data_IF_481891079626
#
_entry.id   IF_481891079626
#
_cell.length_a   1.000
_cell.length_b   1.000
_cell.length_c   1.000
_cell.angle_alpha   90.00
_cell.angle_beta   90.00
_cell.angle_gamma   90.00
#
_symmetry.space_group_name_H-M   'P 1'
#
loop_
_entity.id
_entity.type
_entity.pdbx_description
1 polymer ?
#
# COMPACT_ATOMS: atom_id res chain seq x y z
N UNK A 1 -10.53 -10.65 -11.26
CA UNK A 1 -9.63 -10.07 -10.87
C UNK A 1 -9.71 -9.67 -9.36
N UNK A 2 -8.58 -10.32 -8.50
CA UNK A 2 -9.20 -9.58 -7.41
C UNK A 2 -8.78 -8.17 -7.08
N UNK A 3 -9.87 -7.25 -6.06
CA UNK A 3 -9.87 -6.24 -6.09
C UNK A 3 -8.30 -5.14 -5.55
N UNK A 4 -7.24 -6.36 -4.45
CA UNK A 4 -6.56 -5.89 -3.90
C UNK A 4 -5.36 -5.92 -5.23
N UNK A 5 -5.57 -6.36 -6.27
CA UNK A 5 -4.70 -6.49 -7.33
C UNK A 5 -4.49 -5.24 -8.16
N UNK A 6 -5.72 -4.52 -8.07
CA UNK A 6 -6.11 -3.54 -9.27
C UNK A 6 -4.37 -2.62 -9.07
N UNK A 7 -4.11 -1.73 -7.93
CA UNK A 7 -2.68 -1.07 -8.00
C UNK A 7 -1.84 -1.77 -8.47
N UNK A 8 -1.60 -2.61 -8.01
CA UNK A 8 -0.17 -3.10 -8.99
C UNK A 8 -0.56 -3.27 -10.44
N UNK A 9 -2.16 -4.09 -11.11
CA UNK A 9 -1.65 -3.84 -12.45
C UNK A 9 -2.11 -2.74 -13.37
N UNK A 10 -2.71 -1.18 -12.61
CA UNK A 10 -2.62 -0.22 -12.40
C UNK A 10 -1.24 0.38 -12.72
N UNK A 11 -0.34 -0.01 -12.39
CA UNK A 11 1.18 0.42 -12.52
C UNK A 11 1.59 0.18 -13.48
N UNK A 12 1.59 -1.50 -13.51
CA UNK A 12 1.97 -1.98 -14.81
C UNK A 12 1.53 -1.44 -16.19
N UNK A 13 0.42 -0.99 -16.10
CA UNK A 13 -0.03 -0.60 -17.31
C UNK A 13 0.41 0.75 -17.85
N UNK A 14 0.51 1.42 -16.33
CA UNK A 14 1.43 2.78 -17.21
C UNK A 14 2.84 2.49 -17.38
N UNK A 15 3.47 1.64 -16.68
CA UNK A 15 4.96 1.25 -17.11
C UNK A 15 5.08 0.59 -18.66
N UNK A 16 3.88 0.01 -18.55
CA UNK A 16 4.43 -1.49 -19.85
C UNK A 16 3.35 -1.54 -21.07
N UNK A 17 2.21 -0.91 -20.85
CA UNK A 17 1.12 -0.64 -21.57
C UNK A 17 0.17 -1.35 -21.40
N UNK A 18 -1.23 -1.29 -21.64
CA UNK A 18 -2.51 -2.27 -21.55
C UNK A 18 -2.37 -3.45 -22.35
N UNK A 19 -1.75 -3.63 -23.58
CA UNK A 19 -1.56 -4.42 -24.93
C UNK A 19 -1.18 -5.54 -24.15
N UNK A 20 0.31 -5.09 -23.55
CA UNK A 20 1.54 -5.89 -23.46
C UNK A 20 0.94 -7.17 -21.61
N UNK A 21 0.77 -5.88 -21.02
CA UNK A 21 0.29 -6.28 -19.77
C UNK A 21 -0.74 -7.59 -19.90
N UNK A 22 -1.99 -7.14 -21.11
CA UNK A 22 -2.58 -8.67 -21.24
C UNK A 22 -2.12 -10.27 -21.92
N UNK A 23 -0.88 -9.46 -22.81
CA UNK A 23 -0.23 -10.74 -23.58
C UNK A 23 0.23 -11.21 -22.47
N UNK A 24 1.07 -10.61 -21.25
CA UNK A 24 2.16 -11.41 -20.39
C UNK A 24 0.61 -12.03 -18.73
N UNK A 25 -0.40 -11.58 -19.30
CA UNK A 25 -0.95 -12.37 -18.60
C UNK A 25 -1.83 -13.98 -19.11
N UNK A 26 -2.23 -13.57 -20.29
CA UNK A 26 -2.58 -14.97 -21.04
C UNK A 26 -1.63 -15.49 -21.07
N UNK A 27 -0.24 -15.27 -21.12
CA UNK A 27 0.81 -16.52 -20.99
C UNK A 27 1.39 -16.92 -20.12
N UNK A 28 0.62 -16.56 -18.81
CA UNK A 28 1.08 -17.10 -17.63
C UNK A 28 2.38 -16.46 -16.97
N UNK A 29 3.06 -15.25 -17.33
CA UNK A 29 4.54 -14.67 -17.15
C UNK A 29 3.70 -13.96 -16.31
N UNK A 30 2.75 -13.16 -15.99
CA UNK A 30 2.17 -12.53 -14.94
C UNK A 30 1.35 -14.04 -14.42
N UNK A 31 1.70 -13.65 -12.51
CA UNK A 31 0.16 -15.03 -12.34
C UNK A 31 0.01 -14.14 -10.43
N UNK A 32 -0.94 -14.13 -10.41
CA UNK A 32 -1.28 -13.85 -9.01
C UNK A 32 -1.80 -15.62 -8.27
N UNK A 33 -1.19 -15.46 -7.46
CA UNK A 33 -0.93 -16.73 -6.58
C UNK A 33 -1.79 -16.06 -5.10
N UNK A 34 -2.87 -16.49 -4.48
CA UNK A 34 -3.30 -16.62 -2.91
C UNK A 34 -2.41 -17.40 -2.58
N UNK A 35 -2.22 -16.58 -0.76
CA UNK A 35 -0.89 -17.31 -0.23
C UNK A 35 -1.00 -18.59 0.28
N UNK A 36 -2.64 -18.86 0.38
CA UNK A 36 -3.13 -20.03 0.56
C UNK A 36 -2.40 -21.12 -0.14
N UNK A 37 -2.71 -20.91 -1.53
CA UNK A 37 -2.24 -22.37 -2.46
C UNK A 37 -1.07 -22.32 -3.03
N UNK A 38 -0.05 -21.96 -2.47
CA UNK A 38 1.36 -21.49 -2.35
C UNK A 38 1.84 -22.77 -1.73
N UNK A 39 1.03 -23.47 -0.69
CA UNK A 39 1.46 -24.60 0.13
C UNK A 39 1.98 -26.32 -0.99
N UNK A 40 3.25 -27.10 -0.72
CA UNK A 40 3.79 -27.64 -1.38
C UNK A 40 4.58 -27.44 -2.73
N UNK A 41 4.66 -26.33 -3.22
CA UNK A 41 5.02 -25.90 -4.80
C UNK A 41 6.44 -25.78 -4.30
N UNK A 42 7.02 -25.36 -5.20
CA UNK A 42 8.57 -24.74 -4.92
C UNK A 42 8.88 -23.76 -6.36
N UNK A 43 9.02 -23.07 -6.15
CA UNK A 43 9.06 -21.89 -7.62
C UNK A 43 10.36 -21.12 -7.64
N UNK A 44 10.51 -21.86 -8.81
CA UNK A 44 12.07 -21.33 -9.66
C UNK A 44 12.10 -20.96 -10.42
N UNK A 45 13.35 -20.18 -11.01
CA UNK A 45 13.48 -18.67 -11.76
C UNK A 45 12.28 -17.87 -11.82
N UNK A 46 11.90 -17.69 -10.69
CA UNK A 46 10.88 -16.86 -10.40
C UNK A 46 11.09 -15.22 -9.62
N UNK A 47 10.49 -14.45 -10.17
CA UNK A 47 10.51 -13.42 -9.61
C UNK A 47 9.47 -13.45 -8.68
N UNK A 48 9.24 -13.27 -7.40
CA UNK A 48 8.28 -13.43 -6.09
C UNK A 48 7.85 -12.31 -5.48
N UNK A 49 6.63 -11.76 -5.15
CA UNK A 49 6.26 -10.37 -4.56
C UNK A 49 5.29 -10.78 -3.39
N UNK A 50 5.32 -10.62 -2.21
CA UNK A 50 4.56 -11.05 -1.16
C UNK A 50 3.78 -9.14 -1.06
N UNK A 51 3.27 -8.66 -1.17
CA UNK A 51 2.78 -7.11 -0.92
C UNK A 51 1.96 -7.47 0.30
N UNK A 52 1.78 -6.82 0.91
CA UNK A 52 0.90 -6.76 2.34
C UNK A 52 1.36 -7.11 3.55
N UNK A 53 2.64 -7.50 4.07
CA UNK A 53 3.15 -8.96 4.86
C UNK A 53 2.96 -8.65 5.87
N UNK A 54 2.30 -7.27 6.50
CA UNK A 54 2.42 -6.77 7.51
C UNK A 54 0.50 -7.60 8.41
N UNK A 55 -0.14 -7.90 7.05
CA UNK A 55 -1.21 -8.60 7.35
C UNK A 55 -1.25 -10.48 7.40
N UNK A 56 0.25 -10.51 6.97
CA UNK A 56 0.52 -12.19 6.73
C UNK A 56 0.76 -12.42 8.15
N UNK A 57 0.56 -13.85 9.02
CA UNK A 57 1.26 -14.12 10.35
C UNK A 57 2.49 -14.81 9.65
N UNK A 58 3.65 -15.41 11.37
CA UNK A 58 4.45 -15.53 11.40
C UNK A 58 4.89 -16.84 10.53
N UNK A 59 3.87 -17.91 10.56
CA UNK A 59 3.71 -18.72 9.81
C UNK A 59 3.41 -19.04 7.82
N UNK A 60 2.59 -17.96 7.94
CA UNK A 60 2.17 -17.60 6.30
C UNK A 60 3.62 -17.17 5.75
N UNK A 61 4.48 -16.14 6.67
CA UNK A 61 5.62 -15.65 6.31
C UNK A 61 6.51 -17.20 5.89
N UNK A 62 6.93 -17.85 7.01
CA UNK A 62 7.74 -18.94 6.62
C UNK A 62 7.17 -19.83 5.88
N UNK A 63 5.81 -20.08 5.41
CA UNK A 63 5.61 -20.77 4.58
C UNK A 63 6.35 -20.48 2.93
N UNK A 64 5.61 -18.40 2.74
CA UNK A 64 5.89 -18.30 1.61
C UNK A 64 7.75 -18.48 1.68
N UNK A 65 8.35 -18.43 2.49
CA UNK A 65 9.74 -17.99 2.21
C UNK A 65 10.20 -19.70 2.30
N UNK A 66 10.06 -20.73 2.57
CA UNK A 66 10.00 -22.15 2.19
C UNK A 66 10.06 -22.59 0.61
N UNK A 67 8.99 -21.57 -0.57
CA UNK A 67 8.64 -21.89 -1.51
C UNK A 67 10.02 -21.54 -2.52
N UNK A 68 10.95 -20.63 -1.75
CA UNK A 68 12.25 -20.62 -2.64
C UNK A 68 12.55 -21.91 -3.10
N UNK A 69 12.78 -21.49 -4.79
CA UNK A 69 14.01 -22.25 -5.63
C UNK A 69 14.91 -21.72 -6.33
N UNK A 70 15.74 -22.48 -6.87
CA UNK A 70 17.17 -21.96 -7.81
C UNK A 70 16.77 -20.87 -8.77
N UNK A 71 17.68 -19.85 -8.61
CA UNK A 71 17.56 -18.82 -9.66
C UNK A 71 16.07 -17.61 -9.14
N UNK A 72 15.47 -17.62 -7.99
CA UNK A 72 14.76 -16.98 -7.72
C UNK A 72 14.97 -16.16 -6.68
N UNK A 73 14.34 -14.87 -6.84
CA UNK A 73 14.48 -13.68 -6.52
C UNK A 73 12.93 -13.15 -5.43
N UNK A 74 12.84 -13.01 -4.01
CA UNK A 74 11.96 -13.63 -3.40
C UNK A 74 11.56 -11.45 -2.47
N UNK A 75 10.68 -10.89 -2.66
CA UNK A 75 10.58 -9.80 -2.13
C UNK A 75 9.45 -9.61 -1.21
N UNK A 76 9.46 -9.10 -0.19
CA UNK A 76 8.56 -9.23 1.00
C UNK A 76 7.90 -7.38 1.55
N UNK A 77 7.26 -6.97 0.82
CA UNK A 77 6.99 -5.57 0.86
C UNK A 77 5.57 -5.64 1.90
N UNK A 78 5.44 -4.25 2.72
CA UNK A 78 4.54 -3.88 3.81
C UNK A 78 4.88 -2.93 4.92
N UNK A 79 4.05 -2.52 5.46
CA UNK A 79 4.13 -1.38 6.24
C UNK A 79 3.41 -1.43 7.54
N UNK A 80 4.52 -1.45 8.79
CA UNK A 80 4.23 -1.91 9.77
C UNK A 80 3.53 -1.25 10.55
N UNK A 81 2.89 0.35 10.18
CA UNK A 81 2.15 0.81 11.04
C UNK A 81 0.69 0.80 10.53
N UNK A 82 0.27 0.23 9.43
CA UNK A 82 -1.03 0.07 8.45
C UNK A 82 -1.46 -1.58 8.67
N UNK A 83 -1.02 -2.30 10.08
CA UNK A 83 -1.10 -3.64 10.18
C UNK A 83 -2.82 -3.95 10.65
N UNK A 84 -3.77 -4.81 9.84
CA UNK A 84 -5.02 -4.53 10.20
C UNK A 84 -4.95 -5.97 11.27
N UNK A 85 -3.60 -6.51 11.87
CA UNK A 85 -3.37 -7.86 12.81
C UNK A 85 -3.36 -7.14 14.04
N UNK A 86 -3.45 -7.71 15.20
CA UNK A 86 -2.51 -7.17 16.38
C UNK A 86 -1.14 -7.17 15.87
N UNK A 87 0.14 -6.00 16.31
CA UNK A 87 1.24 -6.18 16.07
C UNK A 87 2.36 -7.20 15.95
N UNK A 88 2.09 -7.91 17.80
CA UNK A 88 2.70 -9.28 17.92
C UNK A 88 2.33 -10.28 17.11
N UNK A 89 1.22 -10.21 16.53
CA UNK A 89 1.12 -11.57 15.45
C UNK A 89 1.59 -10.57 13.86
N UNK A 90 2.28 -10.11 13.45
CA UNK A 90 2.74 -9.72 12.28
C UNK A 90 3.91 -10.46 11.88
N UNK A 91 3.66 -10.83 10.90
CA UNK A 91 4.85 -12.18 10.66
C UNK A 91 5.75 -10.72 9.35
N UNK A 92 5.19 -9.88 8.94
CA UNK A 92 6.32 -9.30 8.81
C UNK A 92 7.55 -8.48 9.68
N UNK A 93 7.01 -8.01 10.72
CA UNK A 93 7.86 -7.97 12.11
C UNK A 93 8.72 -8.90 12.47
N UNK A 94 8.46 -10.12 12.53
CA UNK A 94 8.48 -11.52 13.09
C UNK A 94 10.14 -11.54 11.89
N UNK A 95 9.51 -11.64 10.50
CA UNK A 95 10.54 -11.75 9.58
C UNK A 95 11.82 -10.82 9.39
N UNK A 96 11.82 -9.74 9.86
CA UNK A 96 12.43 -8.79 9.85
C UNK A 96 13.23 -9.07 10.96
N UNK A 97 13.05 -9.54 11.88
CA UNK A 97 14.01 -9.96 13.34
C UNK A 97 14.91 -10.77 12.81
N UNK A 98 14.34 -12.03 12.64
CA UNK A 98 14.78 -13.36 11.91
C UNK A 98 16.05 -13.52 10.51
N UNK A 99 15.30 -12.53 9.94
CA UNK A 99 16.12 -12.32 8.62
C UNK A 99 17.82 -11.64 8.91
N UNK A 100 17.34 -10.84 9.61
CA UNK A 100 18.12 -9.65 9.34
C UNK A 100 19.89 -10.68 9.79
N UNK A 101 20.54 -9.87 8.97
CA UNK A 101 22.40 -10.42 8.72
C UNK A 101 22.40 -11.75 8.18
N UNK A 102 21.33 -12.60 7.28
CA UNK A 102 21.49 -13.63 7.02
C UNK A 102 21.75 -13.20 5.50
N UNK A 103 23.20 -13.93 5.57
CA UNK A 103 23.75 -13.75 3.63
C UNK A 103 22.95 -14.31 3.10
N UNK A 104 22.55 -13.41 1.96
CA UNK A 104 21.63 -13.35 0.65
C UNK A 104 20.38 -12.57 0.87
N UNK A 105 19.90 -12.12 2.16
CA UNK A 105 19.04 -11.47 2.84
C UNK A 105 19.20 -10.08 2.47
N UNK A 106 18.40 -9.24 2.08
CA UNK A 106 18.84 -7.21 2.20
C UNK A 106 17.57 -7.03 2.86
N UNK A 107 17.83 -5.78 3.67
CA UNK A 107 16.72 -5.10 4.51
C UNK A 107 16.51 -3.57 4.10
N UNK A 108 15.37 -3.04 3.28
CA UNK A 108 15.09 -1.64 2.98
C UNK A 108 14.44 -1.12 3.68
N UNK A 109 14.38 -0.12 4.14
CA UNK A 109 13.64 0.64 5.12
C UNK A 109 13.30 2.13 4.35
N UNK A 110 11.97 2.50 4.13
CA UNK A 110 11.81 3.80 3.54
C UNK A 110 11.19 4.24 4.43
N UNK A 111 11.94 5.74 4.77
CA UNK A 111 11.35 6.79 5.44
C UNK A 111 10.03 7.55 4.83
N UNK A 112 9.79 8.68 6.03
CA UNK A 112 8.81 9.72 5.42
C UNK A 112 9.27 10.44 4.46
N UNK A 113 10.67 10.82 4.20
CA UNK A 113 11.03 11.64 3.36
C UNK A 113 11.34 11.07 1.88
N UNK A 114 11.09 9.80 1.82
CA UNK A 114 11.28 9.02 0.58
C UNK A 114 9.95 8.81 0.21
N UNK A 115 8.92 8.90 0.50
CA UNK A 115 7.61 8.77 0.18
C UNK A 115 7.26 9.64 -0.95
N UNK A 116 6.74 9.32 -1.90
CA UNK A 116 6.18 10.35 -2.93
C UNK A 116 4.95 10.62 -2.85
N UNK A 117 4.26 11.63 -2.62
CA UNK A 117 2.89 12.41 -2.35
C UNK A 117 2.86 13.26 -2.59
N UNK A 118 1.48 13.57 -3.33
CA UNK A 118 0.68 14.88 -3.54
C UNK A 118 1.18 16.10 -2.54
N UNK A 119 1.68 17.12 -3.01
CA UNK A 119 1.94 18.22 -1.50
C UNK A 119 0.79 18.01 -0.40
N UNK A 120 -0.19 18.34 -1.15
CA UNK A 120 -1.48 18.37 -0.10
C UNK A 120 -1.94 17.23 0.91
N UNK A 121 -1.18 16.00 0.01
CA UNK A 121 -2.05 14.63 1.11
C UNK A 121 -0.83 14.47 1.76
N UNK A 122 0.21 15.28 1.56
CA UNK A 122 1.35 14.98 2.69
C UNK A 122 0.83 16.22 3.95
N UNK A 123 0.56 17.54 3.67
CA UNK A 123 -0.07 17.85 4.14
C UNK A 123 -1.41 17.84 5.51
N UNK A 124 -2.15 16.86 4.69
CA UNK A 124 -3.49 16.09 5.47
C UNK A 124 -2.64 15.06 6.14
N UNK A 125 -2.39 14.28 5.93
CA UNK A 125 -1.41 12.76 6.79
C UNK A 125 -1.10 13.49 8.18
N UNK A 126 -0.03 15.07 7.89
CA UNK A 126 0.80 15.37 8.78
C UNK A 126 -0.73 15.94 9.90
N UNK A 127 -1.43 16.68 9.77
CA UNK A 127 -2.70 16.60 10.93
C UNK A 127 -3.31 15.35 11.44
N UNK A 128 -3.26 14.37 10.65
CA UNK A 128 -3.80 12.96 11.51
C UNK A 128 -3.00 12.42 11.95
N UNK A 129 -1.45 12.89 12.20
CA UNK A 129 -0.78 12.49 12.96
C UNK A 129 -0.11 13.35 14.16
N UNK A 130 -0.93 14.58 13.93
CA UNK A 130 -1.09 15.65 15.27
C UNK A 130 -2.19 15.50 16.13
N UNK A 131 -2.98 14.74 16.02
CA UNK A 131 -3.86 14.05 16.67
C UNK A 131 -4.69 15.49 17.36
N UNK A 132 -6.24 15.37 17.07
CA UNK A 132 -7.06 15.48 18.38
C UNK A 132 -7.24 16.96 18.38
N UNK A 133 -6.66 17.82 18.86
CA UNK A 133 -6.26 18.80 19.55
C UNK A 133 -7.01 20.09 18.60
N UNK A 134 -7.74 19.75 17.46
CA UNK A 134 -8.11 20.70 16.35
C UNK A 134 -9.93 20.73 16.55
N UNK A 135 -10.42 19.84 16.90
CA UNK A 135 -12.27 19.98 17.13
C UNK A 135 -13.08 20.28 18.35
N UNK A 136 -11.98 20.63 19.35
CA UNK A 136 -12.74 20.89 20.34
C UNK A 136 -13.13 22.17 20.63
N UNK A 137 -12.89 23.53 19.45
CA UNK A 137 -12.96 24.70 19.14
C UNK A 137 -13.85 24.92 18.20
N UNK A 138 -14.67 23.87 17.35
CA UNK A 138 -15.74 23.82 16.64
C UNK A 138 -16.92 23.62 17.21
N UNK A 139 -17.84 24.22 17.59
CA UNK A 139 -19.13 24.11 18.36
C UNK A 139 -19.95 23.40 17.28
N UNK A 140 -20.18 22.29 17.96
CA UNK A 140 -21.77 21.20 17.27
C UNK A 140 -22.50 21.64 16.46
N UNK A 141 -22.77 22.74 16.36
CA UNK A 141 -24.08 23.51 15.73
C UNK A 141 -23.45 24.08 14.40
N UNK A 142 -21.97 24.31 14.09
CA UNK A 142 -21.77 24.98 12.73
C UNK A 142 -21.62 24.14 11.27
N UNK A 143 -21.97 24.39 10.20
CA UNK A 143 -22.07 23.76 9.20
C UNK A 143 -20.56 23.76 8.71
N UNK A 144 -20.10 22.99 8.84
CA UNK A 144 -18.82 22.75 7.74
C UNK A 144 -18.46 22.55 6.51
N UNK A 145 -18.38 23.50 5.72
CA UNK A 145 -18.11 23.59 3.61
C UNK A 145 -16.80 23.27 3.84
N UNK A 146 -16.43 22.16 3.35
CA UNK A 146 -15.23 21.75 2.72
C UNK A 146 -15.18 21.58 1.23
N UNK A 147 -14.15 22.14 0.80
CA UNK A 147 -13.59 22.13 -0.81
C UNK A 147 -11.94 21.36 -1.04
N UNK A 148 -11.95 20.92 -1.94
CA UNK A 148 -10.73 20.76 -2.43
C UNK A 148 -10.44 21.25 -4.09
N UNK A 149 -9.16 22.03 -4.31
CA UNK A 149 -9.08 22.29 -5.60
C UNK A 149 -7.57 21.40 -5.69
N UNK A 150 -7.21 21.51 -7.01
CA UNK A 150 -6.26 21.06 -7.72
C UNK A 150 -4.83 21.86 -7.69
N UNK A 151 -5.21 23.37 -7.92
CA UNK A 151 -4.18 24.20 -7.46
C UNK A 151 -4.23 25.31 -6.27
N UNK A 152 -4.54 25.06 -5.25
CA UNK A 152 -4.61 25.55 -4.19
C UNK A 152 -5.63 26.07 -3.65
N UNK A 153 -6.00 26.84 -2.39
CA UNK A 153 -6.96 27.69 -1.46
C UNK A 153 -7.14 28.29 -2.26
N UNK A 154 -8.11 28.36 -3.34
CA UNK A 154 -8.50 30.05 -3.57
C UNK A 154 -10.15 30.22 -3.08
N UNK A 155 -10.18 31.41 -3.07
CA UNK A 155 -11.15 32.03 -1.91
C UNK A 155 -12.60 31.60 -2.37
N UNK A 156 -13.60 31.95 -2.02
CA UNK A 156 -14.65 31.08 -2.84
C UNK A 156 -15.90 32.27 -3.32
N UNK A 157 -14.66 33.46 -4.08
CA UNK A 157 -15.89 34.99 -3.96
C UNK A 157 -15.34 34.74 -5.51
N UNK A 158 -14.66 33.89 -6.53
CA UNK A 158 -14.58 34.23 -7.97
C UNK A 158 -15.41 33.76 -9.20
N UNK A 159 -16.59 33.36 -8.66
CA UNK A 159 -17.57 32.93 -9.13
C UNK A 159 -17.85 32.35 -10.86
N UNK A 160 -17.03 31.19 -10.37
CA UNK A 160 -16.61 30.12 -11.14
C UNK A 160 -17.53 29.08 -10.82
N UNK A 161 -18.81 28.32 -11.62
CA UNK A 161 -20.02 28.20 -11.46
C UNK A 161 -20.08 26.42 -11.37
N UNK A 162 -18.14 25.59 -11.17
CA UNK A 162 -18.52 23.92 -11.52
C UNK A 162 -17.79 23.39 -9.90
N UNK A 163 -17.81 24.39 -8.83
CA UNK A 163 -17.35 23.79 -7.67
C UNK A 163 -18.34 22.42 -7.04
N UNK A 164 -18.16 21.72 -6.94
CA UNK A 164 -19.00 20.56 -6.42
C UNK A 164 -18.67 20.69 -4.46
N UNK A 165 -19.63 21.14 -4.11
CA UNK A 165 -20.01 21.41 -2.47
C UNK A 165 -20.28 20.23 -1.56
N UNK A 166 -19.71 19.63 -1.07
CA UNK A 166 -20.24 18.76 -0.01
C UNK A 166 -20.15 19.48 1.20
N UNK A 167 -21.34 19.32 1.36
CA UNK A 167 -22.52 19.79 3.00
C UNK A 167 -22.67 18.48 3.62
N UNK A 168 -21.49 18.59 4.92
CA UNK A 168 -21.62 17.55 5.60
C UNK A 168 -22.44 18.36 6.98
N UNK A 169 -24.11 17.34 7.51
CA UNK A 169 -24.63 17.51 7.93
C UNK A 169 -23.99 17.04 9.69
N UNK A 170 -23.97 16.87 10.62
CA UNK A 170 -24.16 15.79 11.57
C UNK A 170 -25.63 15.52 12.14
#
# INVERSE_FOLDING_TARGET
TAPFMMSFYYNMEQIIGKQRLEILKENNVIQVIPLAFMRGITLSNKFVILDEAQNATPEQIKMFVTRIGEHSKYIITGDLEQSDIQKHKSGLEDAIKRFAGIHGVGLAQFKEKDVVRHSLVRRLLKRYKDSFQIIDEISAEKTISMWIHENGLDSPNDGSADDTFYKIKK
#
